data_IF_152305295643
#
_entry.id   IF_152305295643
#
_cell.length_a   1.000
_cell.length_b   1.000
_cell.length_c   1.000
_cell.angle_alpha   90.00
_cell.angle_beta   90.00
_cell.angle_gamma   90.00
#
_symmetry.space_group_name_H-M   'P 1'
#
loop_
_entity.id
_entity.type
_entity.pdbx_description
1 polymer ?
#
# COMPACT_ATOMS: atom_id res chain seq x y z
N UNK A 1 -38.89 -12.92 3.27
CA UNK A 1 -38.74 -13.03 2.42
C UNK A 1 -38.91 -12.04 1.43
N UNK A 2 -37.91 -10.85 1.24
CA UNK A 2 -38.13 -9.75 0.20
C UNK A 2 -36.94 -10.14 -0.50
N UNK A 3 -36.97 -10.45 -1.77
CA UNK A 3 -35.89 -10.66 -2.60
C UNK A 3 -34.58 -9.49 -3.07
N UNK A 4 -33.40 -10.09 -2.81
CA UNK A 4 -32.46 -8.94 -2.97
C UNK A 4 -33.15 -8.87 -4.63
N UNK A 5 -33.41 -7.49 -4.79
CA UNK A 5 -32.87 -6.97 -6.53
C UNK A 5 -31.35 -7.03 -5.90
N UNK A 6 -30.28 -7.82 -6.72
CA UNK A 6 -29.15 -7.22 -7.04
C UNK A 6 -28.94 -6.02 -7.74
N UNK A 7 -29.07 -4.98 -7.27
CA UNK A 7 -28.87 -3.71 -8.01
C UNK A 7 -27.70 -4.12 -9.56
N UNK A 8 -28.15 -3.47 -10.13
CA UNK A 8 -27.39 -4.28 -11.30
C UNK A 8 -26.43 -3.07 -11.57
N UNK A 9 -24.73 -3.84 -11.52
CA UNK A 9 -23.85 -2.90 -10.87
C UNK A 9 -23.08 -2.61 -11.99
N UNK A 10 -23.11 -1.15 -12.11
CA UNK A 10 -22.60 -0.16 -13.21
C UNK A 10 -20.98 -0.30 -13.32
N UNK A 11 -20.54 -0.92 -14.50
CA UNK A 11 -18.95 -1.23 -14.52
C UNK A 11 -18.71 0.22 -15.17
N UNK A 12 -17.68 0.93 -15.40
CA UNK A 12 -16.75 1.83 -16.31
C UNK A 12 -16.42 1.09 -17.46
N UNK A 13 -16.74 1.88 -19.05
CA UNK A 13 -16.50 1.35 -20.29
C UNK A 13 -15.06 1.39 -19.80
N UNK A 14 -14.28 2.47 -19.81
CA UNK A 14 -12.79 2.23 -19.78
C UNK A 14 -12.25 1.82 -18.79
N UNK A 15 -12.68 1.41 -17.57
CA UNK A 15 -11.78 0.39 -16.66
C UNK A 15 -12.73 -0.75 -15.78
N UNK A 16 -12.17 -1.83 -14.93
CA UNK A 16 -13.21 -2.24 -14.22
C UNK A 16 -13.90 -1.72 -12.67
N UNK A 17 -13.48 -0.56 -12.38
CA UNK A 17 -14.35 0.07 -11.52
C UNK A 17 -16.18 0.25 -11.63
N UNK A 18 -16.52 0.40 -10.74
CA UNK A 18 -17.90 -0.12 -10.45
C UNK A 18 -18.40 0.39 -9.55
N UNK A 19 -19.82 -0.20 -9.28
CA UNK A 19 -20.30 1.02 -7.84
C UNK A 19 -20.15 -0.23 -6.48
N UNK A 20 -20.07 -0.58 -6.42
CA UNK A 20 -18.93 -1.45 -5.54
C UNK A 20 -17.78 0.26 -5.12
N UNK A 21 -17.43 0.90 -5.53
CA UNK A 21 -17.60 2.29 -4.88
C UNK A 21 -18.47 3.34 -4.72
N UNK A 22 -18.53 3.24 -3.30
CA UNK A 22 -20.12 4.42 -3.66
C UNK A 22 -20.07 5.31 -3.45
N UNK A 23 -18.89 6.11 -3.79
CA UNK A 23 -19.09 7.97 -4.20
C UNK A 23 -18.55 8.06 -5.96
N UNK A 24 -18.24 6.48 -6.11
CA UNK A 24 -18.58 6.43 -8.41
C UNK A 24 -19.59 7.17 -8.53
N UNK A 25 -18.88 8.10 -9.68
CA UNK A 25 -19.70 8.74 -10.41
C UNK A 25 -19.17 8.36 -11.82
N UNK A 26 -20.66 8.26 -12.92
CA UNK A 26 -20.21 8.04 -14.30
C UNK A 26 -20.44 9.22 -15.00
N UNK A 27 -20.10 9.63 -16.09
CA UNK A 27 -20.49 10.57 -17.61
C UNK A 27 -21.24 10.19 -18.27
N UNK A 28 -21.79 10.65 -19.09
CA UNK A 28 -22.86 10.36 -19.82
C UNK A 28 -21.86 9.42 -21.22
N UNK A 29 -21.06 8.80 -20.91
CA UNK A 29 -20.48 7.43 -21.46
C UNK A 29 -20.30 6.62 -20.86
N UNK A 30 -20.37 6.53 -19.42
CA UNK A 30 -20.21 5.35 -18.38
C UNK A 30 -18.40 5.28 -18.46
N UNK A 31 -17.91 6.77 -18.14
CA UNK A 31 -17.03 6.23 -17.90
C UNK A 31 -16.74 7.19 -16.35
N UNK A 32 -15.90 6.74 -15.56
CA UNK A 32 -15.93 6.58 -14.20
C UNK A 32 -15.08 7.34 -13.88
N UNK A 33 -15.18 8.27 -12.60
CA UNK A 33 -14.00 9.86 -12.24
C UNK A 33 -13.12 8.97 -12.00
N UNK A 34 -12.89 8.21 -11.90
CA UNK A 34 -10.80 7.29 -11.62
C UNK A 34 -10.72 7.50 -12.83
N UNK A 35 -11.44 7.32 -13.95
CA UNK A 35 -10.38 7.43 -15.58
C UNK A 35 -10.16 8.57 -15.72
N UNK A 36 -11.27 9.47 -15.37
CA UNK A 36 -11.12 11.40 -15.80
C UNK A 36 -10.23 11.73 -14.91
N UNK A 37 -10.01 11.02 -13.44
CA UNK A 37 -8.78 12.01 -12.18
C UNK A 37 -7.61 11.87 -12.92
N UNK A 38 -7.47 10.43 -13.69
CA UNK A 38 -6.10 9.65 -14.19
C UNK A 38 -5.31 10.85 -15.58
N UNK A 39 -6.76 11.00 -16.57
CA UNK A 39 -6.81 11.87 -17.53
C UNK A 39 -6.20 13.03 -17.33
N UNK A 40 -6.67 13.76 -16.29
CA UNK A 40 -6.74 15.35 -15.74
C UNK A 40 -5.65 15.22 -14.73
N UNK A 41 -5.52 14.52 -14.11
CA UNK A 41 -4.37 14.97 -12.68
C UNK A 41 -3.33 13.89 -12.90
N UNK A 42 -3.36 13.12 -13.47
CA UNK A 42 -2.29 11.76 -13.09
C UNK A 42 -1.81 11.89 -14.83
N UNK A 43 -2.02 11.43 -15.44
CA UNK A 43 -1.63 11.57 -16.85
C UNK A 43 -0.20 12.82 -17.30
N UNK A 44 -1.02 13.93 -17.36
CA UNK A 44 -0.23 14.61 -17.65
C UNK A 44 1.60 14.96 -16.80
N UNK A 45 1.14 14.45 -15.77
CA UNK A 45 2.31 14.79 -14.05
C UNK A 45 3.38 13.15 -14.89
N UNK A 46 2.62 12.20 -15.52
CA UNK A 46 2.98 10.79 -15.24
C UNK A 46 4.88 10.89 -16.17
N UNK A 47 5.60 10.85 -15.60
CA UNK A 47 6.74 10.92 -16.50
C UNK A 47 7.37 9.60 -17.07
N UNK A 48 7.15 9.00 -17.73
CA UNK A 48 7.43 7.43 -18.11
C UNK A 48 7.81 7.06 -19.78
N UNK A 49 7.64 8.33 -20.33
CA UNK A 49 8.61 7.83 -21.97
C UNK A 49 9.81 8.10 -21.49
N UNK A 50 10.53 8.09 -20.19
CA UNK A 50 12.21 8.47 -20.39
C UNK A 50 12.46 9.85 -20.92
N UNK A 51 12.08 10.63 -21.12
CA UNK A 51 12.30 11.98 -21.48
C UNK A 51 12.77 12.94 -20.11
N UNK A 52 12.17 12.37 -19.26
CA UNK A 52 12.72 12.63 -17.65
C UNK A 52 13.92 11.90 -17.05
N UNK A 53 14.68 11.08 -17.77
CA UNK A 53 15.67 10.64 -17.42
C UNK A 53 16.74 11.47 -16.87
N UNK A 54 16.76 12.74 -17.70
CA UNK A 54 17.83 14.07 -16.95
C UNK A 54 16.72 14.35 -15.42
N UNK A 55 16.09 13.94 -15.09
CA UNK A 55 15.12 14.69 -14.39
C UNK A 55 15.67 13.75 -12.60
N UNK A 56 15.72 12.55 -13.37
CA UNK A 56 16.29 11.12 -12.33
C UNK A 56 17.33 11.89 -12.03
N UNK A 57 18.18 11.84 -13.34
CA UNK A 57 19.51 11.73 -13.14
C UNK A 57 19.74 12.74 -11.98
N UNK A 58 19.50 13.91 -12.04
CA UNK A 58 19.77 15.22 -11.52
C UNK A 58 19.51 15.13 -9.69
N UNK A 59 18.10 14.16 -9.62
CA UNK A 59 17.76 13.86 -8.04
C UNK A 59 18.59 12.77 -7.62
N UNK A 60 18.71 12.04 -8.53
CA UNK A 60 20.19 10.88 -7.79
C UNK A 60 21.89 11.54 -7.51
N UNK A 61 22.33 12.18 -8.21
CA UNK A 61 22.94 13.47 -7.86
C UNK A 61 23.21 13.97 -6.81
N UNK A 62 21.79 14.59 -6.82
CA UNK A 62 21.97 15.36 -5.01
C UNK A 62 21.63 14.60 -3.95
N UNK A 63 21.08 13.14 -4.40
CA UNK A 63 21.12 12.00 -3.44
C UNK A 63 22.74 11.63 -2.90
N UNK A 64 23.71 11.31 -4.12
CA UNK A 64 24.98 11.01 -3.85
C UNK A 64 25.82 11.88 -3.11
N UNK A 65 25.53 13.58 -3.21
CA UNK A 65 26.49 14.70 -3.02
C UNK A 65 26.11 14.52 -1.45
N UNK A 66 24.42 14.56 -0.95
CA UNK A 66 23.92 14.31 0.42
C UNK A 66 24.53 13.69 1.15
N UNK A 67 25.01 12.21 0.13
CA UNK A 67 25.25 10.73 0.95
C UNK A 67 26.87 11.05 1.20
N UNK A 68 27.46 11.94 0.80
CA UNK A 68 29.08 11.93 0.84
C UNK A 68 29.03 11.83 1.67
N UNK A 69 30.67 10.95 2.48
CA UNK A 69 31.22 10.55 3.45
C UNK A 69 30.36 10.05 4.31
N UNK A 70 28.78 9.53 3.73
CA UNK A 70 27.92 8.13 5.05
C UNK A 70 28.37 7.00 4.14
N UNK A 71 27.78 6.35 5.50
CA UNK A 71 27.41 4.80 5.00
C UNK A 71 26.33 4.77 3.89
N UNK A 72 25.58 4.95 4.15
CA UNK A 72 24.28 5.27 3.29
C UNK A 72 23.35 6.42 2.68
N UNK A 73 23.28 6.54 1.39
CA UNK A 73 23.19 7.88 0.94
C UNK A 73 21.39 8.13 0.62
N UNK A 74 20.60 7.03 0.82
CA UNK A 74 19.61 6.62 1.10
C UNK A 74 18.51 5.74 1.89
N UNK A 75 17.56 5.73 1.93
CA UNK A 75 16.82 4.39 2.87
C UNK A 75 15.74 3.84 1.92
N UNK A 76 15.51 2.59 2.22
CA UNK A 76 14.71 1.51 0.71
C UNK A 76 13.99 0.26 2.07
N UNK A 77 12.81 0.88 1.79
CA UNK A 77 12.24 -0.61 2.30
C UNK A 77 11.81 -1.63 1.78
N UNK A 78 12.31 -2.94 1.96
CA UNK A 78 12.18 -4.16 1.22
C UNK A 78 11.13 -5.04 1.54
N UNK A 79 9.76 -5.25 0.91
CA UNK A 79 8.73 -6.19 1.46
C UNK A 79 8.88 -7.45 0.67
N UNK A 80 9.59 -7.75 0.07
CA UNK A 80 9.81 -8.71 -1.46
C UNK A 80 8.76 -8.99 -2.36
N UNK A 81 7.93 -7.73 -2.58
CA UNK A 81 7.16 -7.54 -3.73
C UNK A 81 7.95 -6.92 -4.91
N UNK A 82 7.29 -7.03 -5.99
CA UNK A 82 7.70 -6.71 -7.40
C UNK A 82 8.53 -5.03 -7.52
N UNK A 83 7.65 -4.13 -6.51
CA UNK A 83 8.05 -2.64 -6.88
C UNK A 83 9.22 -2.28 -6.37
N UNK A 84 9.39 -3.66 -5.15
CA UNK A 84 10.49 -2.61 -4.04
C UNK A 84 11.80 -3.67 -4.35
N UNK A 85 11.15 -4.83 -5.06
CA UNK A 85 12.68 -5.31 -5.42
C UNK A 85 13.14 -4.83 -6.40
N UNK A 86 11.95 -4.64 -7.32
CA UNK A 86 13.15 -3.73 -9.05
C UNK A 86 13.84 -2.42 -8.57
N UNK A 87 13.27 -2.02 -7.76
CA UNK A 87 13.34 -0.34 -7.25
C UNK A 87 15.35 -0.85 -6.56
N UNK A 88 14.81 -1.72 -5.81
CA UNK A 88 16.05 -1.91 -4.87
C UNK A 88 17.42 -2.40 -6.01
N UNK A 89 17.00 -3.56 -6.90
CA UNK A 89 17.60 -3.37 -8.15
C UNK A 89 18.24 -1.64 -9.15
N UNK A 90 17.31 -1.40 -9.09
CA UNK A 90 17.67 -0.07 -10.05
C UNK A 90 18.58 1.28 -9.14
N UNK A 91 18.04 0.81 -7.85
CA UNK A 91 19.47 1.95 -6.69
C UNK A 91 20.45 1.56 -6.59
N UNK A 92 20.86 -0.35 -6.74
CA UNK A 92 21.89 -0.62 -6.47
C UNK A 92 22.91 -0.36 -7.61
N UNK A 93 22.17 -1.08 -8.83
CA UNK A 93 22.80 -1.72 -10.29
C UNK A 93 23.10 -0.02 -10.81
N UNK A 94 21.74 0.67 -11.22
CA UNK A 94 21.93 1.16 -12.47
C UNK A 94 21.87 2.60 -12.02
N UNK A 95 21.54 2.73 -10.45
CA UNK A 95 21.60 4.62 -10.00
C UNK A 95 23.14 4.62 -9.04
N UNK A 96 23.62 3.35 -8.66
CA UNK A 96 25.11 3.33 -7.98
C UNK A 96 24.69 4.28 -6.39
N UNK A 97 23.73 4.28 -6.05
CA UNK A 97 23.07 4.46 -4.70
C UNK A 97 23.62 3.22 -3.95
N UNK A 98 24.29 3.65 -2.76
CA UNK A 98 24.41 3.29 -1.40
C UNK A 98 23.43 2.77 -0.66
N UNK A 99 22.27 2.40 -0.66
CA UNK A 99 20.52 2.28 0.49
C UNK A 99 21.39 1.69 1.37
N UNK A 100 20.49 2.28 2.68
CA UNK A 100 20.23 1.24 3.95
C UNK A 100 18.89 0.60 3.78
N UNK A 101 18.82 -1.01 3.56
CA UNK A 101 17.82 -1.57 2.91
C UNK A 101 17.30 -1.66 4.38
N UNK A 102 16.17 -1.66 4.32
CA UNK A 102 15.47 -2.22 5.90
C UNK A 102 14.30 -3.22 5.73
N UNK A 103 14.11 -4.20 6.44
CA UNK A 103 12.32 -4.60 6.31
C UNK A 103 12.07 -4.46 7.75
N UNK A 104 10.54 -4.78 7.85
CA UNK A 104 9.79 -4.38 9.10
C UNK A 104 8.89 -6.01 9.44
N UNK A 105 9.16 -6.80 10.30
CA UNK A 105 8.33 -7.87 10.04
C UNK A 105 7.45 -7.44 11.45
N UNK A 106 6.51 -7.19 10.84
CA UNK A 106 5.07 -7.39 11.66
C UNK A 106 4.25 -9.13 11.89
N UNK A 107 4.70 -9.86 11.82
CA UNK A 107 5.10 -11.11 12.39
C UNK A 107 3.87 -11.55 11.23
N UNK A 108 3.73 -11.25 10.08
CA UNK A 108 3.14 -11.71 8.84
C UNK A 108 3.73 -12.28 7.37
N UNK A 109 5.00 -12.21 7.96
CA UNK A 109 5.49 -12.46 6.39
C UNK A 109 5.41 -13.66 6.01
N UNK A 110 5.04 -14.17 4.53
CA UNK A 110 4.55 -15.31 3.99
C UNK A 110 6.30 -15.96 3.73
N UNK A 111 6.85 -17.29 3.52
CA UNK A 111 7.87 -17.77 3.22
C UNK A 111 8.54 -17.22 1.48
N UNK A 112 7.69 -17.02 0.84
CA UNK A 112 8.02 -16.68 -0.40
C UNK A 112 8.54 -15.16 -0.39
N UNK A 113 7.98 -14.24 1.02
CA UNK A 113 8.40 -13.10 0.93
C UNK A 113 9.71 -13.37 1.68
N UNK A 114 9.86 -14.03 2.54
CA UNK A 114 11.21 -13.94 3.20
C UNK A 114 12.38 -14.20 2.07
N UNK A 115 11.82 -15.35 1.29
CA UNK A 115 12.84 -16.24 0.08
C UNK A 115 13.17 -14.37 -1.09
N UNK A 116 12.31 -14.07 -1.38
CA UNK A 116 12.05 -13.11 -2.40
C UNK A 116 13.36 -12.06 -1.69
N UNK A 117 13.11 -11.51 -0.34
CA UNK A 117 14.17 -10.62 0.33
C UNK A 117 15.24 -11.11 0.04
N UNK A 118 15.49 -12.26 0.67
CA UNK A 118 17.10 -12.88 0.92
C UNK A 118 17.35 -12.78 -0.58
N UNK A 119 16.98 -13.73 -1.93
CA UNK A 119 17.89 -13.36 -2.84
C UNK A 119 17.84 -11.77 -3.32
N UNK A 120 17.44 -11.16 -3.31
CA UNK A 120 17.74 -10.06 -3.55
C UNK A 120 19.32 -9.09 -2.57
N UNK A 121 19.30 -9.58 -1.26
CA UNK A 121 19.94 -9.30 -0.45
C UNK A 121 21.40 -9.82 -0.98
N UNK A 122 21.53 -10.83 -0.90
CA UNK A 122 22.37 -11.78 -1.30
C UNK A 122 23.09 -11.32 -2.44
N UNK A 123 22.33 -11.38 -3.89
CA UNK A 123 22.89 -11.12 -5.18
C UNK A 123 22.87 -9.42 -5.63
N UNK A 124 22.78 -9.22 -4.48
CA UNK A 124 23.15 -7.22 -4.76
C UNK A 124 24.06 -7.09 -3.92
N UNK A 125 24.54 -8.33 -2.55
CA UNK A 125 25.48 -7.94 -1.64
C UNK A 125 25.33 -6.89 -0.40
N UNK A 126 24.38 -6.55 -0.03
CA UNK A 126 23.62 -5.98 1.15
C UNK A 126 23.78 -6.21 2.35
N UNK A 127 23.62 -5.40 3.07
CA UNK A 127 23.07 -5.89 4.88
C UNK A 127 21.29 -5.55 4.65
N UNK A 128 20.92 -6.25 5.57
CA UNK A 128 19.48 -6.34 5.75
C UNK A 128 19.38 -6.14 7.30
N UNK A 129 18.70 -4.47 7.61
CA UNK A 129 18.45 -4.28 8.64
C UNK A 129 16.57 -4.64 9.32
N UNK A 130 16.68 -5.27 9.74
CA UNK A 130 15.05 -5.98 10.02
C UNK A 130 14.58 -5.80 11.66
N UNK A 131 13.92 -4.41 11.66
CA UNK A 131 12.68 -4.26 12.76
C UNK A 131 11.78 -5.47 12.84
N UNK A 132 11.41 -6.00 14.43
CA UNK A 132 10.51 -6.77 14.36
C UNK A 132 9.63 -6.40 15.29
N UNK A 133 8.42 -5.78 15.20
CA UNK A 133 7.02 -5.30 15.94
C UNK A 133 7.16 -6.61 17.20
N UNK A 134 7.08 -5.83 18.06
CA UNK A 134 6.27 -6.73 19.69
C UNK A 134 4.62 -7.16 18.90
N UNK A 135 4.75 -8.54 18.70
CA UNK A 135 3.85 -9.62 18.65
C UNK A 135 2.91 -9.24 19.13
N UNK A 136 3.10 -9.09 20.62
CA UNK A 136 1.47 -9.31 21.16
C UNK A 136 0.90 -7.94 21.31
N UNK A 137 1.25 -6.73 20.94
CA UNK A 137 1.08 -4.95 20.45
C UNK A 137 0.54 -5.18 19.18
N UNK A 138 0.78 -5.98 18.32
CA UNK A 138 0.29 -5.95 16.52
C UNK A 138 -0.51 -6.58 16.88
N UNK A 139 -0.63 -7.85 17.35
CA UNK A 139 -1.64 -8.68 17.48
C UNK A 139 -2.90 -8.78 18.01
N UNK A 140 -2.88 -7.20 19.77
CA UNK A 140 -4.13 -6.47 19.79
C UNK A 140 -4.07 -5.71 19.01
N UNK A 141 -3.27 -5.10 18.63
CA UNK A 141 -4.05 -3.64 17.48
C UNK A 141 -4.78 -4.02 16.62
N UNK A 142 -4.20 -5.18 15.96
CA UNK A 142 -4.81 -6.01 14.74
C UNK A 142 -6.53 -6.67 14.70
N UNK A 143 -6.25 -6.96 16.13
CA UNK A 143 -7.88 -7.51 16.53
C UNK A 143 -8.96 -6.55 17.42
N UNK A 144 -8.03 -5.29 17.73
CA UNK A 144 -8.84 -3.86 18.16
C UNK A 144 -9.83 -3.53 16.39
N UNK A 145 -9.34 -3.54 15.43
CA UNK A 145 -9.80 -3.35 13.91
C UNK A 145 -10.67 -4.31 13.47
N UNK A 146 -10.21 -5.88 13.73
CA UNK A 146 -11.49 -6.37 13.82
C UNK A 146 -12.66 -6.28 14.66
N UNK A 147 -12.78 -6.36 15.45
CA UNK A 147 -13.44 -5.73 16.64
C UNK A 147 -14.23 -4.83 16.19
N UNK A 148 -13.97 -4.00 15.52
CA UNK A 148 -14.73 -2.17 15.51
C UNK A 148 -15.43 -2.58 13.78
N UNK A 149 -14.98 -3.57 13.42
CA UNK A 149 -16.03 -3.53 12.47
C UNK A 149 -15.91 -2.87 11.06
N UNK A 150 -14.76 -2.05 11.22
CA UNK A 150 -14.34 -1.32 9.97
C UNK A 150 -13.43 -2.29 8.47
N UNK A 151 -13.32 -1.77 7.24
CA UNK A 151 -13.22 -2.17 6.54
C UNK A 151 -11.52 -2.35 6.18
N UNK A 152 -10.70 -1.17 6.67
CA UNK A 152 -9.24 -1.35 6.56
C UNK A 152 -8.66 -1.46 7.49
N UNK A 153 -8.46 -3.19 7.99
CA UNK A 153 -7.35 -3.69 9.03
C UNK A 153 -6.32 -3.54 8.58
N UNK A 154 -5.94 -3.47 7.58
CA UNK A 154 -4.32 -3.34 7.35
C UNK A 154 -3.57 -2.48 8.01
N UNK A 155 -4.51 -1.22 8.70
CA UNK A 155 -3.65 -0.10 9.19
C UNK A 155 -2.42 -0.40 10.57
N UNK A 156 -2.60 -1.30 11.39
CA UNK A 156 -1.62 -1.84 12.23
C UNK A 156 -0.10 -2.83 11.35
N UNK A 157 -0.22 -2.93 10.32
CA UNK A 157 1.02 -3.67 9.68
C UNK A 157 1.39 -1.97 8.98
N UNK A 158 0.30 -0.98 7.92
CA UNK A 158 1.03 0.09 7.69
C UNK A 158 1.50 1.44 8.30
N UNK A 159 1.27 1.33 9.53
CA UNK A 159 1.05 2.03 10.46
C UNK A 159 3.37 1.93 10.46
N UNK A 160 3.31 0.83 11.28
CA UNK A 160 4.18 0.02 11.40
C UNK A 160 5.26 0.65 10.38
N UNK A 161 5.18 -0.02 9.02
CA UNK A 161 5.97 0.09 8.19
C UNK A 161 6.91 1.67 7.80
N UNK A 162 5.74 2.35 7.68
CA UNK A 162 5.74 3.87 7.55
C UNK A 162 6.67 4.31 8.76
N UNK A 163 5.88 4.12 9.95
CA UNK A 163 6.48 5.06 11.36
C UNK A 163 7.89 4.49 11.57
N UNK A 164 8.63 3.53 11.23
CA UNK A 164 9.73 2.16 11.69
C UNK A 164 10.44 2.96 10.30
N UNK A 165 9.91 3.12 9.29
CA UNK A 165 10.81 3.50 8.27
C UNK A 165 11.36 5.33 8.32
N UNK A 166 10.63 6.08 8.75
CA UNK A 166 10.70 7.47 9.19
C UNK A 166 11.63 7.62 10.26
N UNK A 167 11.38 6.67 11.37
CA UNK A 167 12.01 6.44 12.55
C UNK A 167 13.76 6.41 11.96
N UNK A 168 13.80 5.15 11.25
CA UNK A 168 15.32 4.65 10.63
C UNK A 168 15.83 5.70 9.78
N UNK A 169 15.22 6.75 8.90
CA UNK A 169 15.84 7.38 8.38
C UNK A 169 16.52 8.37 9.26
N UNK A 170 15.37 9.24 10.50
CA UNK A 170 15.79 10.13 11.26
C UNK A 170 17.38 9.59 12.15
N UNK A 171 17.14 8.22 12.65
CA UNK A 171 18.08 7.55 13.55
C UNK A 171 19.59 7.55 12.62
N UNK A 172 19.80 7.22 11.18
CA UNK A 172 20.53 7.36 10.56
C UNK A 172 21.28 8.80 10.04
N UNK A 173 20.24 9.62 10.05
CA UNK A 173 20.35 10.64 9.72
C UNK A 173 20.20 10.81 8.28
N UNK A 174 19.55 9.67 7.66
CA UNK A 174 19.18 9.72 6.07
C UNK A 174 18.11 10.65 5.40
N UNK A 175 18.41 11.30 4.50
CA UNK A 175 17.42 12.82 3.73
C UNK A 175 16.45 11.85 3.04
N UNK A 176 17.08 11.00 2.30
CA UNK A 176 16.35 10.68 1.36
C UNK A 176 15.68 8.80 1.06
N UNK A 177 14.70 8.88 1.07
CA UNK A 177 13.84 7.64 1.03
C UNK A 177 13.21 6.94 0.12
N UNK A 178 13.66 6.06 -0.60
CA UNK A 178 12.95 5.60 -1.73
C UNK A 178 11.65 4.34 -1.86
N UNK A 179 11.06 4.95 -2.46
CA UNK A 179 9.56 4.19 -2.54
C UNK A 179 8.76 3.73 -3.83
N UNK A 180 8.64 2.15 -3.49
CA UNK A 180 8.16 1.88 -4.68
C UNK A 180 6.71 2.05 -5.52
N UNK A 181 6.21 2.67 -5.08
CA UNK A 181 4.84 3.15 -5.40
C UNK A 181 4.89 3.89 -6.18
N UNK A 182 4.25 3.52 -7.45
CA UNK A 182 4.48 4.42 -8.78
C UNK A 182 2.92 4.53 -9.91
N UNK A 183 3.15 5.76 -10.52
CA UNK A 183 1.37 5.69 -11.53
C UNK A 183 1.47 4.51 -12.56
N UNK A 184 2.40 3.64 -13.00
CA UNK A 184 2.28 2.47 -13.53
C UNK A 184 1.33 1.63 -13.12
N UNK A 185 1.28 1.40 -12.51
CA UNK A 185 0.32 0.57 -11.29
C UNK A 185 -0.51 0.81 -10.43
N UNK A 186 -0.85 2.18 -9.73
CA UNK A 186 -1.32 2.65 -9.22
C UNK A 186 -1.96 4.10 -8.72
N UNK A 187 -2.37 4.00 -10.03
CA UNK A 187 -2.65 5.75 -10.95
C UNK A 187 -4.07 5.67 -10.55
N UNK A 188 -5.30 4.93 -9.86
CA UNK A 188 -6.32 4.80 -9.62
C UNK A 188 -6.29 4.74 -7.95
N UNK A 189 -7.04 5.70 -7.54
CA UNK A 189 -6.90 5.73 -5.41
C UNK A 189 -7.67 4.66 -5.21
N UNK A 190 -7.44 4.16 -3.66
CA UNK A 190 -8.73 3.78 -3.27
C UNK A 190 -9.57 3.73 -2.95
N UNK A 191 -11.03 4.27 -3.10
CA UNK A 191 -11.62 4.58 -2.46
C UNK A 191 -11.74 4.56 -0.81
N UNK A 192 -11.81 6.05 -0.15
CA UNK A 192 -11.61 6.20 1.36
C UNK A 192 -12.69 4.94 2.30
N UNK A 193 -13.86 5.02 1.74
CA UNK A 193 -15.14 3.90 2.22
C UNK A 193 -14.09 2.76 2.16
N UNK A 194 -13.29 1.94 1.40
CA UNK A 194 -12.44 0.40 1.30
C UNK A 194 -11.26 0.45 2.30
N UNK A 195 -10.43 1.74 2.13
CA UNK A 195 -8.74 1.92 2.84
C UNK A 195 -8.77 3.33 3.47
N UNK A 196 -8.78 3.39 4.67
CA UNK A 196 -8.80 4.83 5.58
C UNK A 196 -7.35 4.89 6.10
N UNK A 197 -7.21 6.75 6.16
CA UNK A 197 -6.06 6.54 6.51
C UNK A 197 -5.13 6.24 8.01
N UNK A 198 -4.07 5.21 7.07
CA UNK A 198 -3.19 4.95 8.44
C UNK A 198 -2.21 5.80 8.95
N UNK A 199 -2.27 6.84 9.03
CA UNK A 199 -1.50 8.19 9.82
C UNK A 199 -2.50 9.14 10.36
N UNK A 200 -4.21 8.41 10.85
CA UNK A 200 -4.82 9.25 11.66
C UNK A 200 -5.02 8.57 12.98
N UNK A 201 -3.95 9.80 14.11
CA UNK A 201 -3.76 9.11 15.34
C UNK A 201 -4.86 9.39 16.41
N UNK A 202 -6.21 10.06 15.49
CA UNK A 202 -7.86 9.90 16.67
C UNK A 202 -8.46 9.08 16.11
N UNK A 203 -8.38 8.37 15.09
CA UNK A 203 -8.81 7.45 14.59
C UNK A 203 -8.48 5.92 15.03
N UNK A 204 -7.18 5.71 15.34
CA UNK A 204 -6.30 4.66 15.75
C UNK A 204 -6.48 4.78 17.10
N UNK A 205 -6.52 6.03 17.99
CA UNK A 205 -6.60 6.05 18.96
C UNK A 205 -8.03 5.84 19.84
N UNK A 206 -8.85 5.98 19.06
CA UNK A 206 -10.52 5.14 19.37
C UNK A 206 -10.68 4.19 19.15
N UNK A 207 -9.98 3.68 18.03
CA UNK A 207 -10.65 1.83 18.20
C UNK A 207 -9.30 1.59 19.24
N UNK A 208 -8.38 1.57 19.56
CA UNK A 208 -7.64 1.68 20.39
C UNK A 208 -7.68 0.86 22.06
N UNK A 209 -8.51 2.37 22.15
CA UNK A 209 -8.79 2.80 23.51
C UNK A 209 -10.39 1.72 23.50
N UNK A 210 -11.09 1.58 22.63
CA UNK A 210 -12.35 1.01 22.61
C UNK A 210 -12.41 -0.71 22.45
N UNK A 211 -11.37 -0.61 21.74
CA UNK A 211 -11.04 -2.66 22.23
C UNK A 211 -9.78 -3.43 21.81
N UNK A 212 -8.60 -2.98 22.51
CA UNK A 212 -7.43 -2.89 22.25
C UNK A 212 -7.34 -3.33 24.14
N UNK A 213 -6.39 -4.31 24.43
CA UNK A 213 -6.86 -5.19 25.82
C UNK A 213 -5.46 -4.86 26.32
N UNK A 214 -4.39 -3.85 25.74
CA UNK A 214 -2.96 -3.61 26.10
C UNK A 214 -2.56 -2.98 25.62
N UNK A 215 -1.49 -2.22 26.81
CA UNK A 215 -0.80 -0.77 26.20
C UNK A 215 0.19 -1.17 25.47
N UNK A 216 0.35 -0.49 24.29
CA UNK A 216 1.73 -0.87 23.13
C UNK A 216 2.29 0.20 23.48
N UNK A 217 2.95 -0.11 24.59
CA UNK A 217 4.61 1.04 24.54
C UNK A 217 5.72 1.19 23.87
N UNK A 218 5.82 0.12 23.10
CA UNK A 218 7.03 -0.34 22.18
C UNK A 218 6.42 -0.17 20.55
N UNK A 219 5.35 -0.41 19.93
CA UNK A 219 4.83 0.02 19.12
C UNK A 219 4.76 1.07 18.09
N UNK A 220 5.51 1.56 17.09
CA UNK A 220 5.76 3.01 17.00
C UNK A 220 5.09 3.17 15.62
N UNK A 221 4.30 4.68 17.26
CA UNK A 221 3.01 5.34 16.84
C UNK A 221 3.89 6.47 15.90
N UNK A 222 3.33 7.14 14.77
CA UNK A 222 3.64 8.08 14.34
C UNK A 222 2.60 8.76 13.50
N UNK A 223 2.69 9.92 13.39
CA UNK A 223 1.37 11.16 13.22
C UNK A 223 1.57 11.21 11.63
N UNK A 224 0.39 11.79 11.31
CA UNK A 224 0.95 12.70 10.07
C UNK A 224 1.69 13.96 9.71
N UNK A 225 1.41 14.72 11.12
CA UNK A 225 2.59 15.85 11.20
C UNK A 225 3.70 15.77 11.23
N UNK A 226 3.91 14.60 11.96
CA UNK A 226 5.36 13.65 12.35
C UNK A 226 5.91 13.94 10.98
N UNK A 227 5.48 13.30 9.67
CA UNK A 227 5.57 12.83 8.60
C UNK A 227 6.06 14.19 7.59
N UNK A 228 4.76 14.97 7.34
CA UNK A 228 4.77 15.95 6.44
C UNK A 228 5.20 16.85 6.50
N UNK A 229 5.28 16.90 8.12
CA UNK A 229 6.19 18.59 8.56
C UNK A 229 7.05 18.75 9.34
N UNK A 230 7.16 18.17 10.57
CA UNK A 230 8.71 17.82 11.03
C UNK A 230 9.59 17.14 10.29
N UNK A 231 9.22 15.91 9.80
CA UNK A 231 10.36 15.20 9.35
C UNK A 231 10.75 15.89 7.81
N UNK A 232 9.78 16.57 7.09
CA UNK A 232 10.02 17.35 5.87
C UNK A 232 10.61 18.77 5.84
N UNK A 233 10.08 19.04 6.16
CA UNK A 233 10.66 20.67 6.41
C UNK A 233 12.04 20.66 7.48
N UNK A 234 11.63 20.48 8.77
CA UNK A 234 12.61 20.39 9.77
C UNK A 234 13.79 19.66 9.73
N UNK A 235 13.58 18.03 9.37
CA UNK A 235 14.66 16.88 9.42
C UNK A 235 15.20 16.76 7.67
N UNK A 236 14.61 17.71 7.14
CA UNK A 236 14.84 17.34 4.89
C UNK A 236 14.33 16.55 4.39
N UNK A 237 13.81 15.72 5.59
CA UNK A 237 13.75 14.63 4.74
C UNK A 237 12.56 14.42 3.43
N UNK A 238 12.96 13.34 2.72
CA UNK A 238 12.75 13.52 1.29
C UNK A 238 12.32 11.98 0.86
N UNK A 239 10.13 11.83 0.66
CA UNK A 239 10.29 10.46 -0.31
C UNK A 239 10.76 11.22 -2.03
N UNK A 240 11.62 9.95 -2.27
CA UNK A 240 11.39 9.98 -4.00
C UNK A 240 10.70 8.15 -4.40
N UNK A 241 10.12 8.77 -5.31
CA UNK A 241 9.44 7.23 -6.65
C UNK A 241 10.34 7.47 -7.14
N UNK A 242 11.24 6.62 -7.88
CA UNK A 242 12.30 6.79 -8.87
C UNK A 242 11.75 6.03 -9.94
N UNK A 243 10.45 4.70 -9.90
CA UNK A 243 9.80 4.18 -10.59
C UNK A 243 8.65 4.88 -11.73
N UNK A 244 8.66 6.44 -11.41
CA UNK A 244 7.54 7.47 -12.30
C UNK A 244 8.39 8.15 -12.90
N UNK A 245 9.47 7.64 -13.50
CA UNK A 245 10.76 8.75 -14.24
C UNK A 245 11.38 7.60 -14.90
N UNK A 246 10.57 6.50 -14.73
CA UNK A 246 11.29 5.41 -16.14
C UNK A 246 9.72 4.28 -16.92
N UNK A 247 10.02 4.27 -17.68
CA UNK A 247 9.07 3.07 -18.63
C UNK A 247 8.90 1.65 -17.12
N UNK A 248 8.05 1.90 -16.89
CA UNK A 248 8.09 1.15 -15.97
C UNK A 248 7.02 -0.07 -15.89
N UNK A 249 7.48 -1.01 -16.76
CA UNK A 249 6.03 -2.31 -17.05
C UNK A 249 6.33 -3.52 -15.98
N UNK A 250 5.13 -3.99 -15.51
CA UNK A 250 5.12 -4.55 -14.42
C UNK A 250 5.40 -6.36 -14.36
N UNK A 251 5.40 -6.35 -16.08
CA UNK A 251 5.41 -8.24 -16.09
C UNK A 251 7.09 -7.92 -16.91
N UNK A 252 7.88 -7.05 -17.33
CA UNK A 252 8.86 -6.86 -17.62
C UNK A 252 9.82 -7.18 -16.83
N UNK A 253 9.38 -6.26 -15.67
CA UNK A 253 10.08 -6.20 -13.77
C UNK A 253 9.93 -7.85 -13.60
N UNK A 254 8.76 -8.52 -13.46
CA UNK A 254 8.84 -9.81 -12.76
C UNK A 254 9.90 -10.58 -13.80
N UNK A 255 9.73 -10.77 -15.01
CA UNK A 255 10.55 -11.55 -15.97
C UNK A 255 12.09 -11.18 -15.49
N UNK A 256 12.36 -10.22 -15.48
CA UNK A 256 14.04 -9.65 -15.12
C UNK A 256 14.41 -10.10 -13.98
N UNK A 257 13.27 -9.76 -12.69
CA UNK A 257 13.66 -10.59 -11.32
C UNK A 257 13.42 -12.12 -10.85
N UNK A 258 13.06 -12.56 -11.51
CA UNK A 258 12.90 -14.14 -11.96
C UNK A 258 14.15 -14.47 -12.80
N UNK A 259 14.29 -13.88 -13.78
CA UNK A 259 15.92 -14.40 -14.07
C UNK A 259 17.38 -13.76 -13.57
N UNK A 260 17.24 -12.74 -12.90
CA UNK A 260 18.34 -11.94 -13.05
C UNK A 260 18.40 -12.80 -11.23
N UNK A 261 17.68 -12.34 -10.31
CA UNK A 261 17.80 -12.84 -9.06
C UNK A 261 17.04 -14.52 -8.92
N UNK A 262 16.01 -14.72 -9.56
CA UNK A 262 15.37 -15.83 -9.00
C UNK A 262 14.68 -15.77 -7.78
N UNK A 263 13.53 -14.74 -8.17
CA UNK A 263 12.89 -14.22 -7.54
C UNK A 263 12.05 -14.77 -8.30
N UNK A 264 10.72 -14.81 -7.00
CA UNK A 264 9.62 -15.68 -7.67
C UNK A 264 8.18 -14.88 -7.43
N UNK A 265 7.10 -15.12 -8.32
CA UNK A 265 6.21 -14.18 -8.52
C UNK A 265 5.23 -14.66 -7.64
N UNK A 266 4.33 -13.78 -7.33
CA UNK A 266 3.08 -13.95 -6.31
C UNK A 266 1.92 -13.83 -7.48
N UNK A 267 1.15 -14.45 -7.04
CA UNK A 267 -0.45 -14.58 -7.81
C UNK A 267 -1.27 -13.14 -7.47
N UNK A 268 -1.06 -12.63 -7.08
CA UNK A 268 -1.55 -11.35 -6.23
C UNK A 268 -0.95 -10.44 -5.70
N UNK A 269 -0.99 -8.68 -6.02
CA UNK A 269 -0.16 -7.98 -5.92
C UNK A 269 -0.92 -8.31 -3.33
N UNK A 270 0.50 -7.64 -3.25
CA UNK A 270 0.23 -7.94 -1.33
C UNK A 270 0.46 -9.03 -0.74
N UNK A 271 -0.04 -10.10 -1.79
CA UNK A 271 0.75 -11.05 -1.61
C UNK A 271 1.57 -11.70 -0.38
N UNK A 272 2.80 -10.85 -0.57
CA UNK A 272 3.82 -10.82 0.82
C UNK A 272 3.43 -11.15 1.81
N UNK A 273 2.38 -10.69 2.51
CA UNK A 273 1.75 -10.96 3.75
C UNK A 273 0.75 -12.03 3.47
N UNK A 274 0.94 -12.83 4.75
CA UNK A 274 -0.60 -13.64 4.90
C UNK A 274 -1.66 -13.22 5.66
N UNK A 275 -1.48 -12.22 6.02
CA UNK A 275 -2.68 -11.15 6.23
C UNK A 275 -3.65 -10.62 5.47
N UNK A 276 -2.42 -10.00 4.63
CA UNK A 276 -3.03 -8.97 3.42
C UNK A 276 -3.76 -9.75 2.43
N UNK A 277 -2.96 -11.45 2.10
CA UNK A 277 -3.41 -12.03 1.31
C UNK A 277 -5.44 -12.36 1.64
N UNK A 278 -5.25 -13.71 2.95
CA UNK A 278 -6.49 -13.06 3.69
C UNK A 278 -7.30 -11.90 3.54
N UNK A 279 -6.45 -11.23 4.36
CA UNK A 279 -7.50 -9.47 3.71
C UNK A 279 -8.13 -9.02 2.70
N UNK A 280 -7.19 -8.62 1.78
CA UNK A 280 -7.59 -8.34 0.62
C UNK A 280 -8.46 -9.19 0.07
N UNK A 281 -7.82 -10.71 -0.04
CA UNK A 281 -8.27 -12.06 -0.74
C UNK A 281 -9.67 -12.12 -0.24
N UNK A 282 -10.35 -12.30 0.41
CA UNK A 282 -10.96 -12.95 1.49
C UNK A 282 -12.53 -12.00 1.89
N UNK A 283 -11.55 -11.39 3.46
CA UNK A 283 -12.32 -10.56 4.20
C UNK A 283 -13.05 -9.52 3.60
N UNK A 284 -12.26 -8.68 2.44
CA UNK A 284 -12.77 -7.29 2.23
C UNK A 284 -14.12 -7.71 0.74
N UNK A 285 -13.85 -8.89 -0.06
CA UNK A 285 -14.62 -8.87 -0.98
C UNK A 285 -15.81 -9.64 -0.60
N UNK A 286 -16.30 -10.67 0.57
CA UNK A 286 -16.72 -11.51 1.16
C UNK A 286 -17.66 -10.75 2.01
N UNK A 287 -16.94 -10.10 3.11
CA UNK A 287 -17.68 -9.05 4.06
C UNK A 287 -18.13 -7.88 3.49
N UNK A 288 -17.45 -7.21 2.75
CA UNK A 288 -17.70 -5.88 2.07
C UNK A 288 -18.13 -5.45 0.47
N UNK A 289 -17.83 -6.57 -0.16
CA UNK A 289 -18.62 -6.44 -1.26
C UNK A 289 -17.11 -5.36 -2.51
N UNK A 290 -15.60 -5.14 -1.33
CA UNK A 290 -14.88 -4.45 -1.96
C UNK A 290 -13.64 -5.57 -2.51
N UNK A 291 -13.11 -5.14 -4.06
CA UNK A 291 -12.45 -6.11 -4.58
C UNK A 291 -11.56 -5.29 -4.90
N UNK A 292 -10.17 -5.44 -4.01
CA UNK A 292 -9.02 -4.40 -4.07
C UNK A 292 -8.22 -4.48 -6.03
N UNK A 293 -8.82 -5.96 -6.61
CA UNK A 293 -8.14 -6.15 -7.98
C UNK A 293 -8.70 -5.04 -8.51
N UNK A 294 -10.12 -4.42 -8.81
CA UNK A 294 -11.08 -3.77 -9.04
C UNK A 294 -9.60 -2.17 -9.34
N UNK A 295 -9.42 -1.83 -8.52
CA UNK A 295 -8.88 -0.73 -8.18
C UNK A 295 -7.52 -1.40 -9.43
N UNK A 296 -6.65 -2.32 -8.72
CA UNK A 296 -5.03 -2.53 -9.18
C UNK A 296 -5.24 -2.63 -10.86
N UNK A 297 -6.06 -3.65 -11.16
CA UNK A 297 -6.50 -4.29 -12.87
C UNK A 297 -6.92 -2.46 -13.50
N UNK A 298 -7.43 -1.61 -12.77
CA UNK A 298 -7.89 -0.56 -13.21
C UNK A 298 -6.80 0.51 -13.67
N UNK A 299 -5.84 0.51 -12.79
CA UNK A 299 -4.41 0.96 -12.77
C UNK A 299 -3.56 0.44 -14.43
N UNK A 300 -3.77 -0.70 -14.10
CA UNK A 300 -3.36 -1.62 -15.54
C UNK A 300 -3.89 -1.37 -16.84
N UNK A 301 -5.04 -1.01 -16.81
CA UNK A 301 -5.84 -1.17 -18.09
C UNK A 301 -5.54 0.49 -18.55
N UNK A 302 -5.36 1.79 -17.56
CA UNK A 302 -5.36 3.09 -18.20
C UNK A 302 -4.21 3.33 -18.10
N UNK A 303 -2.91 2.29 -18.23
CA UNK A 303 -1.57 2.42 -18.36
C UNK A 303 -0.43 1.76 -19.53
N UNK A 304 -2.24 0.60 -20.31
CA UNK A 304 -2.28 0.21 -21.38
C UNK A 304 -1.41 -1.45 -21.27
N UNK A 305 -1.14 -1.77 -20.18
CA UNK A 305 -0.37 -3.23 -19.38
C UNK A 305 -2.01 -4.43 -19.56
N UNK A 306 -2.89 -4.23 -19.45
CA UNK A 306 -3.58 -4.96 -18.90
C UNK A 306 -4.91 -4.42 -20.17
N UNK A 307 -5.58 -5.27 -20.81
CA UNK A 307 -7.05 -5.04 -21.27
C UNK A 307 -8.36 -5.06 -20.23
N UNK A 308 -8.64 -4.96 -21.00
CA UNK A 308 -10.53 -4.28 -19.90
C UNK A 308 -11.15 -6.09 -19.78
N UNK A 309 -11.44 -6.86 -21.38
CA UNK A 309 -11.70 -8.70 -21.16
C UNK A 309 -10.76 -8.80 -20.35
N UNK A 310 -9.73 -9.06 -20.28
CA UNK A 310 -8.80 -9.94 -19.29
C UNK A 310 -9.06 -9.71 -17.89
N UNK A 311 -9.30 -8.30 -17.51
CA UNK A 311 -9.65 -7.77 -16.46
C UNK A 311 -10.80 -8.56 -15.68
N UNK A 312 -11.41 -8.44 -16.77
CA UNK A 312 -13.09 -8.92 -16.31
C UNK A 312 -13.00 -10.23 -16.23
N UNK A 313 -12.49 -11.13 -17.01
CA UNK A 313 -12.72 -12.55 -17.15
C UNK A 313 -11.92 -13.23 -15.61
N UNK A 314 -10.60 -12.63 -15.28
CA UNK A 314 -9.64 -12.32 -13.87
C UNK A 314 -10.69 -12.10 -12.42
N UNK A 315 -11.94 -10.88 -12.71
CA UNK A 315 -12.65 -10.68 -11.80
C UNK A 315 -13.38 -12.17 -11.62
N UNK A 316 -14.19 -12.26 -12.70
CA UNK A 316 -15.11 -13.31 -12.30
C UNK A 316 -14.91 -14.82 -11.44
N UNK A 317 -13.41 -14.33 -10.88
CA UNK A 317 -12.56 -15.58 -10.31
C UNK A 317 -12.47 -15.29 -9.15
N UNK A 318 -13.06 -15.63 -7.87
CA UNK A 318 -12.38 -15.28 -6.68
C UNK A 318 -10.97 -15.09 -6.07
N UNK A 319 -10.26 -13.82 -5.16
CA UNK A 319 -9.30 -13.79 -5.05
C UNK A 319 -8.31 -14.39 -4.40
N UNK A 320 -9.24 -15.69 -3.11
CA UNK A 320 -8.49 -16.32 -2.68
C UNK A 320 -9.05 -17.79 -3.02
N UNK A 321 -8.36 -18.66 -2.94
CA UNK A 321 -8.79 -20.22 -3.13
C UNK A 321 -9.73 -21.10 -2.03
N UNK A 322 -11.30 -20.87 -2.85
CA UNK A 322 -12.26 -21.49 -1.81
C UNK A 322 -11.89 -22.65 -1.05
N UNK A 323 -11.10 -23.76 -1.34
CA UNK A 323 -11.02 -24.86 -1.10
C UNK A 323 -9.87 -24.79 0.12
N UNK A 324 -9.12 -23.86 0.24
CA UNK A 324 -8.30 -23.99 1.78
C UNK A 324 -8.31 -22.34 2.37
N UNK A 325 -10.12 -21.88 2.22
CA UNK A 325 -10.10 -20.64 2.81
C UNK A 325 -10.58 -20.81 3.84
N UNK A 326 -10.94 -22.06 4.87
CA UNK A 326 -10.87 -21.98 6.20
C UNK A 326 -9.57 -22.53 6.87
N UNK A 327 -8.60 -23.24 6.21
CA UNK A 327 -7.76 -23.20 6.85
C UNK A 327 -6.90 -22.04 7.18
N UNK A 328 -7.21 -20.94 6.37
CA UNK A 328 -6.50 -20.05 6.29
C UNK A 328 -7.44 -19.05 7.24
N UNK A 329 -8.60 -19.03 7.29
CA UNK A 329 -9.40 -18.35 8.44
C UNK A 329 -8.97 -19.01 9.63
N UNK A 330 -8.71 -20.24 10.49
CA UNK A 330 -8.48 -21.39 11.36
C UNK A 330 -6.78 -20.35 11.72
N UNK A 331 -5.79 -20.57 10.71
CA UNK A 331 -4.62 -20.06 10.72
C UNK A 331 -4.75 -18.45 11.42
N UNK A 332 -5.54 -17.41 10.47
CA UNK A 332 -5.58 -16.13 11.18
C UNK A 332 -6.41 -16.13 12.51
N UNK A 333 -7.07 -16.85 12.89
CA UNK A 333 -7.99 -17.32 14.40
C UNK A 333 -6.80 -17.13 14.97
N UNK A 334 -6.06 -18.32 14.91
CA UNK A 334 -5.25 -18.88 16.20
C UNK A 334 -3.70 -18.16 16.16
N UNK A 335 -3.07 -17.24 15.04
CA UNK A 335 -2.88 -16.58 15.33
C UNK A 335 -2.52 -15.33 16.08
N UNK A 336 -4.06 -14.89 15.60
CA UNK A 336 -4.82 -13.43 16.52
C UNK A 336 -5.23 -14.22 18.21
N UNK A 337 -4.90 -15.04 18.46
CA UNK A 337 -4.96 -15.47 19.44
C UNK A 337 -6.51 -16.07 20.15
N UNK A 338 -7.45 -16.23 19.22
CA UNK A 338 -8.63 -16.42 19.26
C UNK A 338 -9.68 -17.65 18.79
N UNK A 339 -10.29 -17.69 18.93
CA UNK A 339 -11.19 -19.15 18.68
C UNK A 339 -11.35 -18.05 16.87
N UNK A 340 -11.72 -19.33 15.96
CA UNK A 340 -12.31 -19.63 14.77
C UNK A 340 -13.46 -18.68 14.74
N UNK A 341 -14.66 -19.61 15.87
CA UNK A 341 -15.82 -19.13 15.78
C UNK A 341 -15.86 -17.62 16.36
N UNK A 342 -14.95 -16.95 17.18
CA UNK A 342 -14.69 -15.67 17.37
C UNK A 342 -14.17 -14.61 16.30
N UNK A 343 -13.32 -14.96 15.36
CA UNK A 343 -13.28 -14.18 13.88
C UNK A 343 -14.22 -14.49 13.13
N UNK A 344 -15.07 -15.51 12.95
CA UNK A 344 -16.28 -15.78 12.38
C UNK A 344 -17.11 -14.39 12.96
N UNK A 345 -17.63 -14.36 14.13
CA UNK A 345 -18.50 -13.48 14.75
C UNK A 345 -18.16 -11.96 14.61
N UNK A 346 -16.74 -11.87 14.43
CA UNK A 346 -16.68 -10.30 13.58
C UNK A 346 -16.88 -10.40 12.47
N UNK A 347 -16.51 -11.51 11.67
CA UNK A 347 -17.16 -11.49 9.94
C UNK A 347 -18.54 -11.49 9.53
N UNK A 348 -19.60 -11.57 10.60
CA UNK A 348 -20.81 -10.98 10.38
C UNK A 348 -21.19 -10.70 11.10
N UNK A 349 -20.34 -9.21 12.45
CA UNK A 349 -21.33 -7.90 13.46
C UNK A 349 -21.62 -7.08 12.10
N UNK A 350 -22.44 -6.65 12.61
CA UNK A 350 -22.82 -5.27 11.63
C UNK A 350 -21.17 -4.28 11.40
N UNK A 351 -21.06 -4.18 10.17
CA UNK A 351 -20.40 -3.64 9.35
C UNK A 351 -20.31 -2.27 9.67
N UNK A 352 -18.73 -1.14 10.24
CA UNK A 352 -18.58 -0.08 10.36
C UNK A 352 -17.91 0.49 9.31
N UNK A 353 -17.62 1.85 9.42
CA UNK A 353 -16.42 2.81 8.67
C UNK A 353 -15.57 3.87 9.45
N UNK A 354 -14.50 4.38 8.69
CA UNK A 354 -13.82 4.97 9.50
C UNK A 354 -14.67 6.57 10.30
N UNK A 355 -16.14 6.62 9.76
CA UNK A 355 -17.17 7.74 10.20
C UNK A 355 -17.75 7.32 11.75
N UNK A 356 -17.43 6.30 11.70
CA UNK A 356 -18.19 5.58 13.15
C UNK A 356 -17.22 5.60 14.17
N UNK A 357 -16.36 5.81 13.85
CA UNK A 357 -14.92 6.31 14.86
C UNK A 357 -14.57 8.07 14.61
N UNK A 358 -14.03 8.16 15.48
CA UNK A 358 -13.60 9.51 15.78
C UNK A 358 -12.10 10.01 14.68
N UNK A 359 -12.17 11.01 14.00
CA UNK A 359 -11.28 11.35 12.82
C UNK A 359 -11.16 12.27 12.50
N UNK A 360 -9.94 12.30 12.07
CA UNK A 360 -9.06 13.44 11.69
C UNK A 360 -9.40 13.72 9.97
N UNK A 361 -10.08 13.16 9.23
CA UNK A 361 -10.53 13.23 7.93
C UNK A 361 -10.84 15.08 7.44
N UNK A 362 -11.55 15.71 7.97
CA UNK A 362 -11.62 17.15 7.73
C UNK A 362 -10.79 17.82 7.46
N UNK A 363 -9.39 17.54 8.63
CA UNK A 363 -8.26 18.12 9.05
C UNK A 363 -7.26 18.08 7.29
N UNK A 364 -7.57 16.38 6.96
CA UNK A 364 -7.04 16.03 6.15
C UNK A 364 -7.18 16.54 4.49
N UNK A 365 -8.77 16.43 4.26
CA UNK A 365 -9.31 17.24 3.87
C UNK A 365 -8.77 18.85 3.03
N UNK A 366 -8.72 19.15 4.30
CA UNK A 366 -8.37 20.68 4.13
C UNK A 366 -7.33 20.90 4.05
N UNK A 367 -5.81 20.17 4.26
CA UNK A 367 -4.68 20.53 4.67
C UNK A 367 -3.94 19.81 2.85
N UNK A 368 -4.59 18.98 2.05
CA UNK A 368 -4.42 18.39 1.22
C UNK A 368 -4.97 19.42 0.06
N UNK A 369 -5.86 20.33 0.28
CA UNK A 369 -6.57 21.40 -0.65
C UNK A 369 -5.39 22.74 -0.66
N UNK A 370 -5.26 23.11 0.20
CA UNK A 370 -4.04 23.99 1.51
C UNK A 370 -2.82 23.43 0.11
N UNK A 371 -2.52 22.35 0.15
CA UNK A 371 -1.35 21.71 0.33
C UNK A 371 -1.10 21.86 -2.19
N UNK A 372 -2.27 21.80 -2.28
CA UNK A 372 -2.59 21.51 -3.51
C UNK A 372 -2.70 22.95 -4.14
N UNK A 373 -3.27 23.98 -3.45
CA UNK A 373 -3.55 25.82 -3.77
C UNK A 373 -1.96 26.19 -3.73
N UNK A 374 -0.89 25.61 -2.89
CA UNK A 374 0.25 25.87 -3.16
C UNK A 374 1.39 25.42 -3.91
N UNK A 375 0.93 24.68 -5.08
CA UNK A 375 1.44 23.79 -5.83
C UNK A 375 2.20 22.62 -5.19
N UNK A 376 2.19 22.38 -4.01
CA UNK A 376 3.26 21.63 -3.25
C UNK A 376 2.78 20.02 -3.78
N UNK A 377 1.55 19.83 -3.50
CA UNK A 377 1.30 18.54 -4.27
C UNK A 377 0.36 18.35 -5.56
N UNK A 378 0.85 18.17 -6.56
CA UNK A 378 1.06 18.27 -8.10
C UNK A 378 -0.51 17.19 -8.48
N UNK A 379 -0.29 16.30 -8.12
CA UNK A 379 -1.92 15.09 -7.89
C UNK A 379 -2.65 15.47 -6.82
N UNK A 380 -4.03 15.92 -7.68
CA UNK A 380 -5.01 15.99 -6.32
C UNK A 380 -5.42 14.89 -5.94
N UNK A 381 -5.82 14.73 -4.21
CA UNK A 381 -6.23 13.49 -3.98
C UNK A 381 -7.66 13.47 -4.52
N UNK A 382 -8.63 12.43 -4.25
CA UNK A 382 -9.96 12.03 -4.62
C UNK A 382 -10.80 12.92 -3.17
N UNK A 383 -11.46 14.10 -3.11
CA UNK A 383 -12.24 14.38 -2.43
C UNK A 383 -13.84 14.47 -1.86
N UNK A 384 -13.91 12.78 -2.50
CA UNK A 384 -15.13 12.45 -1.38
C UNK A 384 -15.05 10.93 -1.26
#
# INVERSE_FOLDING_TARGET
MKENEKNCCVICSNCVMDTSDPNIYFDAFDVCDHCRDFQTNVLPHWKSNGRERDDLNHIIDKIKTTGNGKEFDCILGISGGVDSSYMLHLAVKEFGLRPLVFHVDGGWNSELAVHNINVMIDKLSLDLYTEVINWEEMKDFQLAFFKSGVPHLDIPQDHAFIATLYQFAEKHKIKYILNGGNFSTECVQYPMQWLYYGTDMVHINDIRKKFGTIKMDTYPFSSVFRHKIFLKYIKGVTVIKPLNYIPYIKEDAISFLEKEYSWKPYPQKHFESRFTKFYEGYWLPERFGFDTRKVQFSSLILTGQMTRDEALEQLKKPAYNPATIEDEFNYIATKLGISSQELRHYFNMQKKYYWDYKNQQNIFRIGAKVLNLLGIEKVKKRQK
#
